data_IF_245013848945
#
_entry.id   IF_245013848945
#
_cell.length_a   1.000
_cell.length_b   1.000
_cell.length_c   1.000
_cell.angle_alpha   90.00
_cell.angle_beta   90.00
_cell.angle_gamma   90.00
#
_symmetry.space_group_name_H-M   'P 1'
#
loop_
_entity.id
_entity.type
_entity.pdbx_description
1 polymer ?
#
# COMPACT_ATOMS: atom_id res chain seq x y z
N UNK A 1 -7.04 0.88 -12.81
CA UNK A 1 -7.30 0.57 -11.76
C UNK A 1 -6.48 -0.30 -10.45
N UNK A 2 -6.73 -0.47 -9.74
CA UNK A 2 -6.16 -0.81 -8.41
C UNK A 2 -7.84 -1.69 -7.75
N UNK A 3 -7.73 -2.83 -7.95
CA UNK A 3 -8.84 -3.35 -7.62
C UNK A 3 -8.60 -3.52 -6.09
N UNK A 4 -9.42 -3.53 -5.27
CA UNK A 4 -9.51 -2.96 -3.22
C UNK A 4 -9.83 -4.21 -3.62
N UNK A 5 -8.86 -5.21 -2.66
CA UNK A 5 -8.82 -6.30 -1.89
C UNK A 5 -10.27 -6.17 -1.21
N UNK A 6 -11.51 -6.53 -1.40
CA UNK A 6 -12.59 -6.61 -0.99
C UNK A 6 -13.06 -7.77 -0.31
N UNK A 7 -12.04 -8.98 -0.13
CA UNK A 7 -12.46 -10.41 0.34
C UNK A 7 -11.73 -10.31 1.81
N UNK A 8 -10.98 -9.62 2.37
CA UNK A 8 -10.15 -9.68 3.83
C UNK A 8 -11.39 -9.02 4.72
N UNK A 9 -12.61 -8.83 4.15
CA UNK A 9 -13.19 -8.06 5.35
C UNK A 9 -15.05 -9.21 5.63
N UNK A 10 -15.04 -10.15 4.87
CA UNK A 10 -16.03 -11.24 4.75
C UNK A 10 -15.56 -12.23 5.78
N UNK A 11 -14.94 -12.29 6.51
CA UNK A 11 -14.38 -13.93 7.53
C UNK A 11 -14.73 -12.89 8.90
N UNK A 12 -15.38 -13.47 9.85
CA UNK A 12 -15.44 -13.44 11.22
C UNK A 12 -14.04 -13.56 12.16
N UNK A 13 -12.98 -13.06 12.15
CA UNK A 13 -12.11 -13.41 12.60
C UNK A 13 -11.94 -12.06 13.38
N UNK A 14 -11.40 -12.33 14.26
CA UNK A 14 -11.28 -11.09 15.35
C UNK A 14 -9.61 -10.67 16.12
N UNK A 15 -9.42 -9.77 16.35
CA UNK A 15 -8.25 -9.67 17.69
C UNK A 15 -7.15 -10.26 16.25
N UNK A 16 -6.11 -11.22 17.19
CA UNK A 16 -5.00 -11.25 16.74
C UNK A 16 -4.93 -12.59 15.16
N UNK A 17 -6.08 -12.90 15.48
CA UNK A 17 -6.14 -14.06 14.33
C UNK A 17 -6.93 -13.64 13.30
N UNK A 18 -7.77 -12.33 13.18
CA UNK A 18 -7.51 -11.57 12.00
C UNK A 18 -6.30 -10.78 11.30
N UNK A 19 -5.54 -10.17 12.39
CA UNK A 19 -4.51 -9.38 12.39
C UNK A 19 -3.55 -10.47 11.54
N UNK A 20 -3.43 -11.64 11.88
CA UNK A 20 -2.59 -12.57 11.17
C UNK A 20 -3.03 -13.17 9.75
N UNK A 21 -4.56 -13.35 10.09
CA UNK A 21 -4.96 -13.38 8.31
C UNK A 21 -4.80 -12.13 7.42
N UNK A 22 -5.14 -10.86 7.87
CA UNK A 22 -4.70 -9.88 6.85
C UNK A 22 -3.18 -9.85 6.60
N UNK A 23 -2.47 -10.23 7.45
CA UNK A 23 -1.18 -9.87 7.07
C UNK A 23 -0.63 -11.14 6.09
N UNK A 24 -0.85 -12.58 6.20
CA UNK A 24 -0.78 -13.61 5.29
C UNK A 24 -1.62 -13.27 3.98
N UNK A 25 -2.81 -12.57 4.35
CA UNK A 25 -3.46 -12.34 2.78
C UNK A 25 -3.00 -11.55 2.06
N UNK A 26 -1.82 -10.20 2.67
CA UNK A 26 -1.34 -9.74 1.68
C UNK A 26 0.44 -9.86 1.42
N UNK A 27 0.60 -11.28 1.62
CA UNK A 27 1.63 -11.88 1.33
C UNK A 27 1.36 -11.88 -0.04
N UNK A 28 2.77 -11.98 -0.52
CA UNK A 28 2.94 -12.78 -1.71
C UNK A 28 3.27 -14.79 -2.27
N UNK A 29 3.25 -15.30 -0.61
CA UNK A 29 3.50 -16.26 -0.73
C UNK A 29 2.37 -17.06 -0.76
N UNK A 30 1.94 -18.52 -0.76
CA UNK A 30 1.32 -19.30 -0.42
C UNK A 30 0.86 -19.60 1.17
N UNK A 31 -0.49 -19.67 1.78
CA UNK A 31 -0.85 -20.01 2.58
C UNK A 31 0.04 -20.94 3.22
N UNK A 32 0.56 -22.78 2.59
CA UNK A 32 1.09 -23.81 2.62
C UNK A 32 2.85 -23.59 2.89
N UNK A 33 3.40 -22.38 2.36
CA UNK A 33 4.51 -22.32 2.35
C UNK A 33 4.60 -21.14 3.83
N UNK A 34 4.29 -20.55 3.85
CA UNK A 34 4.01 -19.36 5.14
C UNK A 34 3.66 -20.40 6.25
N UNK A 35 2.85 -21.32 6.96
CA UNK A 35 2.39 -22.35 7.54
C UNK A 35 3.84 -23.13 7.66
N UNK A 36 4.31 -23.70 6.60
CA UNK A 36 5.66 -24.54 6.85
C UNK A 36 7.00 -23.46 7.36
N UNK A 37 6.73 -22.38 7.19
CA UNK A 37 7.93 -21.70 7.13
C UNK A 37 8.35 -21.37 9.09
N UNK A 38 6.71 -21.10 9.45
CA UNK A 38 6.37 -20.88 10.70
C UNK A 38 6.68 -22.08 11.66
N UNK A 39 6.82 -23.48 10.89
CA UNK A 39 6.90 -24.30 11.51
C UNK A 39 5.46 -25.25 11.85
N UNK A 40 4.44 -25.56 10.95
CA UNK A 40 3.30 -25.36 11.35
C UNK A 40 2.75 -26.52 10.18
N UNK A 41 1.75 -27.39 9.99
CA UNK A 41 1.21 -27.72 8.69
C UNK A 41 -0.05 -26.75 8.55
N UNK A 42 -0.35 -26.98 7.23
CA UNK A 42 -0.99 -25.67 6.62
C UNK A 42 -2.45 -25.72 7.55
N UNK A 43 -2.97 -26.72 7.40
CA UNK A 43 -4.58 -26.45 8.28
C UNK A 43 -4.12 -26.18 9.67
N UNK A 44 -3.28 -26.24 10.74
CA UNK A 44 -2.66 -25.25 11.41
C UNK A 44 -3.10 -23.88 11.56
N UNK A 45 -2.67 -22.84 10.36
CA UNK A 45 -2.84 -22.06 9.91
C UNK A 45 -3.93 -21.18 10.21
N UNK A 46 -4.81 -22.39 9.43
CA UNK A 46 -6.47 -21.92 9.13
C UNK A 46 -6.86 -21.69 10.74
N UNK A 47 -6.77 -22.68 11.45
CA UNK A 47 -6.98 -22.69 12.71
C UNK A 47 -6.62 -21.54 13.52
N UNK A 48 -5.51 -20.74 13.49
CA UNK A 48 -4.98 -20.02 13.99
C UNK A 48 -5.72 -18.31 13.68
N UNK A 49 -5.78 -18.53 12.57
CA UNK A 49 -7.40 -17.42 11.90
C UNK A 49 -8.20 -17.00 12.88
N UNK A 50 -8.52 -18.35 13.11
CA UNK A 50 -10.03 -17.98 13.82
C UNK A 50 -10.17 -18.00 15.58
N UNK A 51 -8.57 -18.08 15.77
CA UNK A 51 -7.71 -17.65 17.36
C UNK A 51 -7.93 -16.00 17.81
N UNK A 52 -9.45 -15.38 18.67
CA UNK A 52 -8.52 -14.04 19.09
C UNK A 52 -7.55 -13.74 19.66
N UNK A 53 -7.36 -14.42 20.01
CA UNK A 53 -6.02 -14.40 21.50
C UNK A 53 -4.98 -15.45 21.01
N UNK A 54 -4.17 -15.37 20.11
CA UNK A 54 -2.61 -16.02 19.33
C UNK A 54 -1.93 -15.49 20.79
N UNK A 55 -1.40 -16.91 21.14
CA UNK A 55 -0.13 -16.08 21.72
C UNK A 55 1.24 -15.72 20.91
N UNK A 56 1.41 -15.22 21.97
CA UNK A 56 3.34 -14.06 21.29
C UNK A 56 3.97 -15.24 20.25
N UNK A 57 4.12 -16.03 21.05
CA UNK A 57 5.75 -17.18 20.23
C UNK A 57 4.92 -17.64 18.71
N UNK A 58 3.64 -17.97 18.61
CA UNK A 58 2.86 -17.94 17.63
C UNK A 58 3.14 -16.82 16.66
N UNK A 59 2.68 -15.44 17.15
CA UNK A 59 2.57 -14.50 16.69
C UNK A 59 3.99 -14.12 15.68
N UNK A 60 4.74 -14.02 16.59
CA UNK A 60 6.37 -14.25 16.32
C UNK A 60 6.85 -15.03 14.98
N UNK A 61 6.49 -16.65 15.82
CA UNK A 61 6.60 -17.23 14.50
C UNK A 61 6.31 -16.93 13.04
N UNK A 62 5.08 -16.47 12.61
CA UNK A 62 4.35 -15.86 11.41
C UNK A 62 5.11 -14.79 10.97
N UNK A 63 5.36 -14.23 12.01
CA UNK A 63 6.17 -12.54 11.82
C UNK A 63 7.39 -12.62 11.38
N UNK A 64 7.95 -13.44 11.38
CA UNK A 64 9.14 -14.17 10.97
C UNK A 64 9.54 -14.48 9.92
N UNK A 65 8.12 -15.42 9.47
CA UNK A 65 7.92 -16.64 8.29
C UNK A 65 7.20 -15.63 7.10
N UNK A 66 6.70 -14.67 8.03
CA UNK A 66 6.40 -13.12 6.38
C UNK A 66 7.24 -12.03 7.20
N UNK A 67 7.70 -10.90 6.42
CA UNK A 67 8.21 -10.05 6.86
C UNK A 67 7.56 -8.89 7.22
N UNK A 68 6.95 -9.04 8.11
CA UNK A 68 5.68 -8.86 8.89
C UNK A 68 5.96 -8.06 10.19
N UNK A 69 6.05 -7.49 11.36
CA UNK A 69 6.43 -6.21 12.37
C UNK A 69 4.90 -6.54 13.15
N UNK A 70 4.53 -7.70 13.70
CA UNK A 70 3.41 -7.17 14.74
C UNK A 70 3.28 -6.51 15.71
N UNK A 71 4.40 -6.00 16.07
CA UNK A 71 4.32 -5.06 17.44
C UNK A 71 4.36 -3.71 16.58
N UNK A 72 3.74 -3.27 15.92
CA UNK A 72 2.88 -2.29 14.90
C UNK A 72 1.33 -2.44 15.67
N UNK A 73 0.80 -3.35 15.82
CA UNK A 73 -0.76 -3.38 16.24
C UNK A 73 -0.51 -3.68 17.70
N UNK A 74 0.49 -4.83 17.85
CA UNK A 74 0.77 -5.58 19.51
C UNK A 74 1.63 -4.61 19.83
N UNK A 75 2.10 -4.04 20.23
CA UNK A 75 3.51 -3.10 21.76
C UNK A 75 4.09 -4.44 22.42
N UNK A 76 3.38 -4.92 22.96
CA UNK A 76 3.71 -6.29 23.77
C UNK A 76 4.90 -7.08 22.79
N UNK A 77 4.53 -7.15 21.95
CA UNK A 77 5.51 -8.03 21.04
C UNK A 77 6.68 -7.14 20.30
N UNK A 78 7.34 -6.34 20.44
CA UNK A 78 8.30 -5.29 20.17
C UNK A 78 9.90 -6.28 20.67
N UNK A 79 9.71 -6.39 21.62
CA UNK A 79 11.13 -7.15 22.29
C UNK A 79 11.26 -8.67 21.16
N UNK A 80 10.19 -8.88 20.29
CA UNK A 80 10.86 -10.23 20.00
C UNK A 80 10.85 -9.95 18.35
N UNK A 81 10.67 -8.63 17.77
CA UNK A 81 11.09 -8.04 16.42
C UNK A 81 11.93 -7.17 16.37
N UNK A 82 12.55 -6.13 17.18
CA UNK A 82 13.55 -5.45 17.51
C UNK A 82 14.81 -6.18 17.64
N UNK A 83 14.79 -7.36 17.33
CA UNK A 83 16.55 -7.79 17.08
C UNK A 83 15.99 -9.40 15.97
N UNK A 84 15.99 -8.83 15.04
CA UNK A 84 16.24 -9.80 13.61
C UNK A 84 17.11 -8.94 12.70
N UNK A 85 17.95 -8.69 11.75
CA UNK A 85 18.25 -7.73 11.14
C UNK A 85 17.86 -8.90 9.86
N UNK A 86 17.16 -9.20 9.37
CA UNK A 86 16.62 -10.05 8.44
C UNK A 86 17.61 -9.82 6.91
N UNK A 87 17.47 -8.35 6.70
CA UNK A 87 19.04 -8.26 5.72
C UNK A 87 19.92 -7.16 6.36
N UNK A 88 21.10 -8.61 6.37
CA UNK A 88 22.54 -8.49 6.92
C UNK A 88 22.60 -7.03 7.49
N UNK A 89 23.39 -6.59 8.62
CA UNK A 89 23.80 -5.51 9.05
C UNK A 89 23.91 -4.33 7.98
N UNK A 90 23.23 -4.18 7.13
CA UNK A 90 23.58 -2.81 6.33
C UNK A 90 24.12 -1.28 7.22
N UNK A 91 25.44 -1.82 6.78
CA UNK A 91 25.97 -0.03 7.77
C UNK A 91 25.27 1.00 7.69
N UNK A 92 25.22 1.59 8.94
CA UNK A 92 24.44 3.15 9.23
C UNK A 92 24.97 3.97 8.07
N UNK A 93 26.12 4.05 7.53
CA UNK A 93 26.27 4.45 5.89
C UNK A 93 25.68 3.95 4.95
N UNK A 94 25.03 2.29 4.63
CA UNK A 94 24.67 2.29 3.44
C UNK A 94 23.31 2.54 3.55
N UNK A 95 22.41 2.15 4.59
CA UNK A 95 20.87 2.86 5.14
C UNK A 95 20.94 4.47 4.59
N UNK A 96 21.90 5.17 5.10
CA UNK A 96 21.95 6.43 5.12
C UNK A 96 21.70 6.67 3.27
N UNK A 97 22.27 6.08 2.71
CA UNK A 97 22.29 6.52 1.05
C UNK A 97 21.25 5.81 0.37
N UNK A 98 20.57 4.52 0.68
CA UNK A 98 18.95 4.28 0.49
C UNK A 98 18.55 5.55 0.68
N UNK A 99 18.33 5.38 2.26
CA UNK A 99 17.37 6.47 2.74
C UNK A 99 17.33 8.04 1.54
N UNK A 100 18.51 8.63 1.50
CA UNK A 100 19.02 9.80 0.81
C UNK A 100 18.26 9.61 -0.91
N UNK A 101 18.89 8.22 -1.06
CA UNK A 101 18.52 8.13 -2.47
C UNK A 101 16.61 7.65 -3.00
N UNK A 102 16.30 7.59 -1.52
CA UNK A 102 14.50 7.20 -1.61
C UNK A 102 13.88 8.64 -1.23
N UNK A 103 14.44 9.46 -0.82
CA UNK A 103 13.87 10.56 -0.40
C UNK A 103 13.85 11.61 -1.90
N UNK A 104 15.29 11.60 -3.17
CA UNK A 104 15.73 12.49 -3.88
C UNK A 104 14.44 11.69 -4.45
N UNK A 105 14.42 10.58 -5.01
CA UNK A 105 13.48 9.94 -5.79
C UNK A 105 11.87 10.57 -5.72
N UNK A 106 11.65 10.42 -4.41
CA UNK A 106 10.47 11.11 -4.07
C UNK A 106 10.40 12.49 -4.49
N UNK A 107 11.30 13.53 -3.77
CA UNK A 107 11.02 15.04 -4.09
C UNK A 107 10.90 15.00 -5.36
N UNK A 108 11.87 13.89 -6.75
CA UNK A 108 11.91 14.44 -8.03
C UNK A 108 10.45 13.62 -8.80
N UNK A 109 9.73 12.90 -7.93
CA UNK A 109 8.24 12.29 -8.62
C UNK A 109 7.50 13.40 -8.16
N UNK A 110 7.26 14.03 -7.02
CA UNK A 110 6.47 15.44 -6.78
C UNK A 110 6.57 16.53 -7.27
N UNK A 111 7.74 16.72 -7.70
CA UNK A 111 8.15 18.26 -8.22
C UNK A 111 7.65 18.08 -10.06
N UNK A 112 7.82 16.96 -10.39
CA UNK A 112 7.66 15.92 -11.75
C UNK A 112 5.73 16.47 -11.42
N UNK A 113 4.80 15.88 -10.42
CA UNK A 113 3.81 15.80 -10.71
C UNK A 113 3.31 17.05 -10.24
N UNK A 114 3.70 17.76 -9.20
CA UNK A 114 3.64 19.41 -9.73
C UNK A 114 3.45 20.17 -10.82
N UNK A 115 4.88 20.08 -11.55
CA UNK A 115 4.57 20.27 -13.34
C UNK A 115 3.47 19.73 -13.79
N UNK A 116 3.64 18.90 -13.79
CA UNK A 116 2.25 18.20 -14.17
C UNK A 116 0.65 19.11 -14.52
N UNK A 117 0.56 19.12 -12.83
CA UNK A 117 -1.01 20.02 -12.55
C UNK A 117 -0.68 21.19 -13.12
N UNK A 118 0.36 21.94 -12.86
CA UNK A 118 0.28 23.07 -13.64
C UNK A 118 0.07 23.27 -15.25
N UNK A 119 0.73 21.98 -15.69
CA UNK A 119 0.42 22.24 -17.27
C UNK A 119 -0.98 22.00 -17.51
N UNK A 120 -1.19 21.03 -16.62
CA UNK A 120 -2.96 20.85 -17.14
C UNK A 120 -4.07 21.47 -16.70
N UNK A 121 -3.56 22.35 -15.58
CA UNK A 121 -4.04 23.76 -15.18
C UNK A 121 -4.56 24.92 -16.05
N UNK A 122 -3.11 24.93 -16.86
CA UNK A 122 -2.68 26.06 -18.12
C UNK A 122 -3.64 25.59 -19.30
N UNK A 123 -3.71 23.97 -19.61
CA UNK A 123 -4.16 23.56 -20.35
C UNK A 123 -5.60 23.58 -20.93
N UNK A 124 -6.24 23.27 -19.42
CA UNK A 124 -7.91 23.40 -19.20
C UNK A 124 -8.54 24.49 -19.21
N UNK A 125 -7.59 25.87 -18.93
CA UNK A 125 -7.83 27.19 -18.84
C UNK A 125 -8.08 27.62 -20.70
N UNK A 126 -6.94 27.30 -21.19
CA UNK A 126 -6.93 27.75 -22.92
C UNK A 126 -8.53 26.71 -23.17
N UNK A 127 -8.44 25.32 -22.81
CA UNK A 127 -9.68 24.67 -24.02
C UNK A 127 -11.31 25.45 -23.51
N UNK A 128 -11.03 26.22 -21.60
CA UNK A 128 -11.88 26.55 -21.64
C UNK A 128 -12.35 28.22 -22.16
N UNK A 129 -11.39 28.62 -22.52
CA UNK A 129 -11.31 29.67 -23.67
C UNK A 129 -11.37 29.70 -25.50
N UNK A 130 -11.03 28.85 -25.91
CA UNK A 130 -11.46 28.49 -26.68
C UNK A 130 -12.89 28.10 -27.28
N UNK A 131 -13.46 26.83 -26.07
CA UNK A 131 -14.52 26.99 -26.32
C UNK A 131 -16.20 27.97 -26.09
N UNK A 132 -15.42 28.98 -25.40
CA UNK A 132 -15.99 30.10 -25.06
C UNK A 132 -16.04 30.88 -26.44
N UNK A 133 -15.04 31.28 -27.34
CA UNK A 133 -15.11 31.63 -28.35
C UNK A 133 -15.35 31.02 -29.82
N UNK A 134 -15.65 29.73 -29.48
CA UNK A 134 -16.26 28.45 -30.01
C UNK A 134 -17.79 29.27 -30.08
N UNK A 135 -18.83 29.00 -29.27
CA UNK A 135 -19.90 29.37 -28.28
C UNK A 135 -20.39 30.95 -29.27
N UNK A 136 -18.88 32.04 -29.19
CA UNK A 136 -19.60 33.36 -29.42
C UNK A 136 -19.13 33.43 -31.36
N UNK A 137 -18.41 33.03 -31.92
CA UNK A 137 -18.45 32.53 -33.05
C UNK A 137 -19.95 32.00 -33.51
N UNK A 138 -20.35 30.71 -33.35
CA UNK A 138 -21.53 29.97 -33.55
C UNK A 138 -22.71 30.74 -33.53
N UNK A 139 -22.64 31.59 -32.71
CA UNK A 139 -23.92 32.40 -32.08
C UNK A 139 -24.23 33.69 -33.09
N UNK A 140 -22.99 34.34 -34.09
CA UNK A 140 -22.42 35.38 -34.84
C UNK A 140 -23.22 34.16 -36.17
N UNK A 141 -22.65 33.40 -36.38
CA UNK A 141 -23.19 32.83 -37.70
C UNK A 141 -24.51 32.53 -37.70
N UNK A 142 -25.03 32.49 -36.64
CA UNK A 142 -26.38 32.36 -36.31
C UNK A 142 -27.29 33.30 -36.41
N UNK A 143 -26.32 34.36 -36.30
CA UNK A 143 -27.58 35.76 -36.67
C UNK A 143 -27.46 36.22 -38.15
N UNK A 144 -26.11 35.86 -38.88
CA UNK A 144 -25.66 36.30 -40.51
C UNK A 144 -26.62 35.10 -40.93
N UNK A 145 -26.88 34.05 -40.94
CA UNK A 145 -27.85 33.27 -41.38
C UNK A 145 -29.18 33.69 -41.69
N UNK A 146 -29.76 34.61 -40.57
CA UNK A 146 -30.90 34.65 -40.08
C UNK A 146 -31.29 36.01 -41.28
N UNK A 147 -30.23 37.04 -41.35
CA UNK A 147 -30.39 38.12 -42.92
C UNK A 147 -30.86 37.94 -43.79
#
# INVERSE_FOLDING_TARGET
>A
MRKKNSRVTDKEYIGRGLALYIAVSLSTDTNESIAQRAGYKSNTLYNHFKKEFLSDSIMVKYGKAIPHDFSIDFPELAPYFRSNPVGGEKSYTELKLQFEGVQQKYTNLLESHNELLRAHTICREELSEANRTIEELKKEIRSLKTN
#
